data_IF_461332566738
#
_entry.id   IF_461332566738
#
_cell.length_a   1.000
_cell.length_b   1.000
_cell.length_c   1.000
_cell.angle_alpha   90.00
_cell.angle_beta   90.00
_cell.angle_gamma   90.00
#
_symmetry.space_group_name_H-M   'P 1'
#
loop_
_entity.id
_entity.type
_entity.pdbx_description
1 polymer ?
#
# COMPACT_ATOMS: atom_id res chain seq x y z
N UNK A 1 4.24 19.94 25.39
CA UNK A 1 5.15 19.09 25.02
C UNK A 1 6.10 20.65 24.19
N UNK A 2 7.11 19.93 23.94
CA UNK A 2 8.04 21.28 23.46
C UNK A 2 8.30 21.17 21.91
N UNK A 3 7.40 22.01 21.24
CA UNK A 3 7.58 21.75 20.10
C UNK A 3 8.17 23.19 19.25
N UNK A 4 9.31 23.27 18.56
CA UNK A 4 9.63 24.39 17.27
C UNK A 4 9.54 24.23 16.38
N UNK A 5 8.90 25.30 15.92
CA UNK A 5 8.32 25.29 14.54
C UNK A 5 9.12 26.35 13.53
N UNK A 6 9.81 25.75 12.45
CA UNK A 6 10.82 26.88 11.60
C UNK A 6 10.18 26.58 10.71
N UNK A 7 9.77 28.01 10.59
CA UNK A 7 8.66 28.48 9.15
C UNK A 7 9.72 28.43 7.79
N UNK A 8 10.75 28.71 7.80
CA UNK A 8 11.68 28.96 6.44
C UNK A 8 12.41 27.67 6.31
N UNK A 9 12.14 26.58 7.44
CA UNK A 9 12.59 25.26 6.65
C UNK A 9 11.69 24.36 6.84
N UNK A 10 10.65 24.51 7.28
CA UNK A 10 9.42 23.49 7.53
C UNK A 10 9.35 22.48 8.38
N UNK A 11 10.38 22.59 9.15
CA UNK A 11 10.48 21.58 10.08
C UNK A 11 9.84 21.78 11.61
N UNK A 12 9.01 20.90 12.32
CA UNK A 12 8.36 20.83 13.55
C UNK A 12 9.53 20.02 14.43
N UNK A 13 10.64 20.60 14.88
CA UNK A 13 11.57 20.17 16.21
C UNK A 13 11.18 19.48 17.11
N UNK A 14 10.99 18.39 17.72
CA UNK A 14 10.72 17.97 19.42
C UNK A 14 12.20 18.19 19.95
N UNK A 15 12.09 19.05 21.11
CA UNK A 15 13.10 19.69 21.82
C UNK A 15 13.46 18.76 23.03
N UNK A 16 12.97 17.94 23.62
CA UNK A 16 13.36 17.15 24.64
C UNK A 16 12.97 15.59 24.27
N UNK A 17 13.36 14.98 24.86
CA UNK A 17 13.63 13.35 24.61
C UNK A 17 11.86 13.05 25.05
N UNK A 18 11.28 13.10 23.90
CA UNK A 18 9.76 12.26 23.94
C UNK A 18 9.89 10.70 22.82
N UNK A 19 9.41 10.01 23.12
CA UNK A 19 9.20 8.95 22.43
C UNK A 19 8.11 8.27 21.89
N UNK A 20 6.63 9.80 22.21
CA UNK A 20 5.23 9.52 21.86
C UNK A 20 4.69 11.02 21.12
N UNK A 21 4.26 10.77 20.49
CA UNK A 21 3.60 11.75 19.67
C UNK A 21 2.54 11.63 19.84
N UNK A 22 1.12 12.51 20.35
CA UNK A 22 0.17 12.36 20.26
C UNK A 22 -0.58 12.96 19.44
N UNK A 23 -1.09 12.68 18.08
CA UNK A 23 -1.61 13.50 16.85
C UNK A 23 -2.68 14.63 17.49
N UNK A 24 -3.37 14.55 18.60
CA UNK A 24 -4.36 15.12 18.91
C UNK A 24 -3.42 16.78 19.65
N UNK A 25 -2.55 16.76 20.37
CA UNK A 25 -1.49 17.35 21.04
C UNK A 25 -0.57 18.05 19.84
N UNK A 26 -0.44 17.48 18.98
CA UNK A 26 0.18 18.27 17.42
C UNK A 26 -0.40 19.00 16.91
N UNK A 27 -1.82 18.77 16.84
CA UNK A 27 -2.45 19.45 15.54
C UNK A 27 -2.97 20.81 16.85
N UNK A 28 -3.43 20.55 17.79
CA UNK A 28 -3.34 21.56 19.19
C UNK A 28 -2.29 22.78 18.63
N UNK A 29 -0.66 22.37 19.37
CA UNK A 29 -0.05 23.32 19.21
C UNK A 29 0.38 23.62 17.53
N UNK A 30 0.38 23.16 16.39
CA UNK A 30 0.68 23.51 15.19
C UNK A 30 -0.88 24.57 14.76
N UNK A 31 -2.29 24.42 15.57
CA UNK A 31 -2.93 25.84 15.56
C UNK A 31 -2.95 27.00 16.42
N UNK A 32 -2.23 26.80 17.71
CA UNK A 32 -1.36 27.77 18.34
C UNK A 32 -0.54 28.51 17.48
N UNK A 33 0.50 27.70 17.12
CA UNK A 33 1.73 28.19 15.94
C UNK A 33 1.21 29.04 14.91
N UNK A 34 -0.12 28.18 14.10
CA UNK A 34 -0.76 29.52 12.66
C UNK A 34 -1.32 30.54 13.39
N UNK A 35 -1.69 30.87 15.12
CA UNK A 35 -2.72 31.73 15.31
C UNK A 35 -1.14 32.80 15.92
N UNK A 36 0.02 32.71 15.90
CA UNK A 36 1.03 33.53 16.56
C UNK A 36 1.20 34.26 15.64
N UNK A 37 2.01 35.55 15.74
CA UNK A 37 2.02 36.65 15.46
C UNK A 37 3.46 36.39 13.73
N UNK A 38 3.89 35.61 13.96
CA UNK A 38 4.91 34.76 12.92
C UNK A 38 3.84 34.10 11.67
N UNK A 39 3.09 32.83 12.57
CA UNK A 39 2.69 32.17 11.62
C UNK A 39 1.31 32.90 11.02
N UNK A 40 0.85 33.52 11.09
CA UNK A 40 -0.24 34.38 10.00
C UNK A 40 0.69 35.52 9.36
N UNK A 41 1.97 35.41 9.17
CA UNK A 41 2.59 35.55 7.57
C UNK A 41 3.19 34.74 6.57
N UNK A 42 2.78 33.54 7.10
CA UNK A 42 3.07 32.24 6.56
C UNK A 42 2.31 31.71 6.36
N UNK A 43 2.13 30.65 4.83
CA UNK A 43 1.42 29.86 4.62
C UNK A 43 0.82 28.75 5.70
N UNK A 44 0.11 28.03 5.40
CA UNK A 44 -0.68 27.37 6.82
C UNK A 44 0.56 26.10 6.74
N UNK A 45 0.22 24.91 8.00
CA UNK A 45 1.29 24.00 8.05
C UNK A 45 1.13 22.77 7.82
N UNK A 46 -0.39 23.01 8.27
CA UNK A 46 -1.16 21.08 8.17
C UNK A 46 -2.96 21.71 8.07
N UNK A 47 -3.66 20.63 7.65
CA UNK A 47 -4.69 20.16 7.23
C UNK A 47 -5.01 19.29 8.66
N UNK A 48 -6.33 19.35 9.19
CA UNK A 48 -6.77 18.20 10.27
C UNK A 48 -8.63 17.84 10.13
N UNK A 49 -8.45 16.76 10.00
CA UNK A 49 -10.21 15.72 9.85
C UNK A 49 -10.21 14.37 10.40
N UNK A 50 -11.44 14.30 11.42
CA UNK A 50 -11.70 13.37 11.96
C UNK A 50 -11.76 13.85 13.73
N UNK A 51 -12.10 13.24 14.64
CA UNK A 51 -12.63 13.29 15.84
C UNK A 51 -14.34 13.37 15.95
N UNK A 52 -14.49 12.79 15.30
CA UNK A 52 -16.01 12.89 14.68
C UNK A 52 -16.76 12.12 15.81
N UNK A 53 -17.34 12.63 16.65
CA UNK A 53 -17.97 12.11 18.10
C UNK A 53 -18.87 10.47 17.84
N UNK A 54 -18.68 9.40 18.04
CA UNK A 54 -19.70 8.50 17.89
C UNK A 54 -20.33 7.86 18.53
N UNK A 55 -20.55 8.70 19.81
CA UNK A 55 -21.52 8.64 21.15
C UNK A 55 -20.05 7.35 22.19
N UNK A 56 -20.65 7.42 23.17
CA UNK A 56 -19.82 6.24 24.39
C UNK A 56 -18.52 6.73 24.60
N UNK A 57 -18.14 8.00 24.52
CA UNK A 57 -16.68 8.61 24.80
C UNK A 57 -16.15 8.39 23.84
N UNK A 58 -16.39 7.87 22.60
CA UNK A 58 -15.50 7.02 21.58
C UNK A 58 -15.91 8.29 20.35
N UNK A 59 -14.63 9.06 19.78
CA UNK A 59 -14.33 9.39 18.90
C UNK A 59 -13.62 8.73 17.65
N UNK A 60 -13.74 8.91 16.08
CA UNK A 60 -13.11 8.61 15.35
C UNK A 60 -11.66 9.61 15.66
N UNK A 61 -10.67 8.52 14.48
CA UNK A 61 -8.85 8.94 14.58
C UNK A 61 -8.73 10.40 13.78
N UNK A 62 -8.27 11.18 14.14
CA UNK A 62 -7.65 12.74 13.55
C UNK A 62 -6.45 12.31 12.45
N UNK A 63 -6.87 12.80 11.10
CA UNK A 63 -5.82 12.46 10.21
C UNK A 63 -5.24 13.81 10.02
N UNK A 64 -3.93 14.05 10.01
CA UNK A 64 -3.43 15.36 9.69
C UNK A 64 -2.54 15.02 8.81
N UNK A 65 -2.72 16.17 7.58
CA UNK A 65 -1.88 16.48 6.51
C UNK A 65 -1.19 17.46 6.45
N UNK A 66 0.38 17.28 6.46
CA UNK A 66 1.34 18.51 6.80
C UNK A 66 1.62 18.83 4.97
N UNK A 67 1.60 20.94 5.03
CA UNK A 67 1.68 21.21 3.68
C UNK A 67 2.89 20.86 3.15
N UNK A 68 3.45 21.56 2.17
CA UNK A 68 4.00 20.60 1.81
C UNK A 68 5.06 20.11 1.84
N UNK A 69 6.15 20.70 2.22
CA UNK A 69 7.50 20.56 2.84
C UNK A 69 7.66 20.66 4.24
N UNK A 70 6.18 20.43 5.27
CA UNK A 70 6.03 20.84 6.43
C UNK A 70 6.72 18.70 6.85
N UNK A 71 7.73 18.58 7.73
CA UNK A 71 7.89 17.20 8.62
C UNK A 71 8.16 17.67 9.99
N UNK A 72 8.25 16.47 10.25
CA UNK A 72 8.26 16.27 11.99
C UNK A 72 9.63 15.93 12.37
N UNK A 73 10.08 16.28 13.25
CA UNK A 73 12.05 16.10 13.20
C UNK A 73 11.49 15.50 15.00
N UNK A 74 12.23 13.92 15.34
CA UNK A 74 12.40 13.41 16.53
C UNK A 74 13.30 14.56 17.25
N UNK A 75 13.77 13.91 18.42
CA UNK A 75 15.28 14.41 19.28
C UNK A 75 16.09 13.47 18.85
N UNK A 76 17.37 13.29 18.46
CA UNK A 76 18.40 12.50 18.67
C UNK A 76 18.29 11.59 19.07
N UNK A 77 18.98 10.58 18.85
CA UNK A 77 18.94 9.11 19.94
C UNK A 77 18.85 8.07 19.70
N UNK A 78 18.83 7.11 19.78
CA UNK A 78 18.62 5.81 19.73
C UNK A 78 17.32 4.64 20.09
N UNK A 79 16.25 4.88 19.15
CA UNK A 79 15.06 4.78 20.14
C UNK A 79 14.10 4.62 19.02
N UNK A 80 13.03 3.46 19.49
CA UNK A 80 11.68 3.65 18.41
C UNK A 80 10.90 4.69 18.95
N UNK A 81 10.22 5.85 18.23
CA UNK A 81 9.26 7.00 18.67
C UNK A 81 8.04 6.40 17.98
N UNK A 82 6.97 6.62 18.75
CA UNK A 82 5.73 6.33 18.11
C UNK A 82 4.97 7.63 18.28
N UNK A 83 4.45 6.81 16.66
CA UNK A 83 2.89 8.07 16.49
C UNK A 83 1.76 7.49 17.03
N UNK A 84 0.64 8.32 17.57
CA UNK A 84 0.04 7.92 18.20
C UNK A 84 -1.42 8.50 18.28
N UNK A 85 -3.17 8.33 17.87
CA UNK A 85 -4.19 8.84 18.76
C UNK A 85 -5.02 9.63 16.96
N UNK A 86 -4.18 8.44 15.81
CA UNK A 86 -4.67 8.94 14.62
C UNK A 86 -3.41 8.72 13.23
N UNK A 87 -3.61 9.56 12.63
CA UNK A 87 -2.74 9.82 11.29
C UNK A 87 -1.97 10.92 10.61
N UNK A 88 -0.78 10.91 10.21
CA UNK A 88 -0.03 11.76 10.03
C UNK A 88 0.58 11.57 8.83
N UNK A 89 0.47 12.24 7.92
CA UNK A 89 0.29 12.14 6.42
C UNK A 89 0.80 13.63 5.50
N UNK A 90 1.58 13.13 4.46
CA UNK A 90 1.61 14.84 3.57
C UNK A 90 3.18 15.13 3.93
N UNK A 91 3.77 16.29 3.91
CA UNK A 91 4.72 16.50 3.98
C UNK A 91 5.76 16.37 2.62
N UNK A 92 7.72 16.42 2.55
CA UNK A 92 8.09 16.46 1.68
C UNK A 92 8.18 15.27 1.27
N UNK A 93 7.60 15.57 -0.51
CA UNK A 93 7.85 14.17 -1.29
C UNK A 93 7.37 12.90 -0.29
N UNK A 94 5.97 13.71 0.29
CA UNK A 94 5.24 12.26 0.67
C UNK A 94 5.14 11.78 1.83
N UNK A 95 6.08 12.53 2.48
CA UNK A 95 7.30 11.65 3.93
C UNK A 95 6.85 12.69 5.06
N UNK A 96 5.99 12.71 6.03
CA UNK A 96 5.62 13.56 7.02
C UNK A 96 6.85 13.33 7.78
N UNK A 97 7.98 12.82 7.72
CA UNK A 97 9.20 12.35 8.86
C UNK A 97 10.46 12.56 8.20
N UNK A 98 10.89 13.73 8.88
CA UNK A 98 12.09 14.29 8.79
C UNK A 98 13.32 13.41 9.10
N UNK A 99 14.36 12.80 8.73
CA UNK A 99 15.45 11.73 8.81
C UNK A 99 16.04 12.00 10.30
N UNK A 100 16.54 11.13 11.03
CA UNK A 100 17.37 11.43 12.18
C UNK A 100 18.22 10.25 12.49
N UNK A 101 19.36 10.24 13.00
CA UNK A 101 20.01 9.01 12.82
C UNK A 101 19.85 8.15 13.92
N UNK A 102 19.50 7.10 13.69
CA UNK A 102 19.11 6.06 15.09
C UNK A 102 17.91 5.93 15.83
N UNK A 103 16.73 6.71 15.11
CA UNK A 103 15.83 6.91 15.17
C UNK A 103 14.75 6.51 14.16
N UNK A 104 14.14 5.25 15.10
CA UNK A 104 12.79 4.31 14.20
C UNK A 104 11.45 4.76 14.60
N UNK A 105 10.66 5.14 13.50
CA UNK A 105 9.34 6.04 13.69
C UNK A 105 8.34 4.45 13.33
N UNK A 106 7.29 4.54 14.45
CA UNK A 106 6.40 3.30 14.67
C UNK A 106 5.24 4.44 14.79
N UNK A 107 4.47 3.92 13.44
CA UNK A 107 3.24 4.73 13.27
C UNK A 107 2.11 3.62 14.11
N UNK A 108 1.35 4.24 15.13
CA UNK A 108 -0.05 3.35 15.43
C UNK A 108 -0.88 3.82 14.53
N UNK A 109 -1.43 3.91 13.35
CA UNK A 109 -2.72 4.03 12.85
C UNK A 109 -3.74 3.83 12.94
N UNK A 110 -4.90 5.15 13.01
CA UNK A 110 -5.90 4.53 13.61
C UNK A 110 -6.65 4.46 12.32
N UNK A 111 -7.63 3.25 12.24
CA UNK A 111 -8.57 2.68 11.18
C UNK A 111 -9.77 4.28 10.18
N UNK A 112 -9.30 4.19 9.34
CA UNK A 112 -10.29 5.25 8.37
C UNK A 112 -11.00 4.41 7.67
N UNK A 113 -11.87 4.94 6.93
CA UNK A 113 -13.26 4.35 5.37
C UNK A 113 -12.14 5.07 5.13
N UNK A 114 -12.09 4.57 3.75
CA UNK A 114 -11.56 4.85 2.03
C UNK A 114 -12.23 4.73 0.90
N UNK A 115 -11.88 5.29 0.05
CA UNK A 115 -12.82 5.07 -0.91
C UNK A 115 -11.45 5.58 -2.23
N UNK A 116 -11.33 4.43 -2.66
CA UNK A 116 -10.06 4.28 -3.49
C UNK A 116 -10.79 5.08 -5.02
N UNK A 117 -10.59 6.00 -5.70
CA UNK A 117 -10.64 6.34 -6.97
C UNK A 117 -10.13 6.19 -7.93
N UNK A 118 -8.89 5.91 -7.51
CA UNK A 118 -7.60 5.16 -8.60
C UNK A 118 -6.52 5.44 -8.06
N UNK A 119 -5.88 3.22 -8.14
CA UNK A 119 -4.37 3.13 -7.57
C UNK A 119 -4.23 2.81 -6.00
N UNK A 120 -5.08 2.39 -5.34
CA UNK A 120 -4.28 1.43 -4.15
C UNK A 120 -3.55 0.59 -4.47
N UNK A 121 -2.06 0.46 -5.02
CA UNK A 121 -1.38 -0.74 -5.11
C UNK A 121 -1.83 -1.98 -6.00
N UNK A 122 -2.71 -1.24 -6.87
CA UNK A 122 -3.55 -2.04 -8.21
C UNK A 122 -2.28 -2.27 -9.29
N UNK A 123 -2.38 -3.67 -9.67
CA UNK A 123 -1.97 -3.56 -11.36
C UNK A 123 -1.90 -2.36 -12.03
N UNK A 124 -0.90 -1.75 -12.30
CA UNK A 124 -0.82 -0.94 -13.81
C UNK A 124 -1.14 -1.71 -15.00
N UNK A 125 -2.60 -0.91 -15.35
CA UNK A 125 -3.17 -1.86 -16.75
C UNK A 125 -2.24 -2.46 -17.67
N UNK A 126 -0.35 -2.04 -17.80
CA UNK A 126 0.22 -2.46 -18.20
C UNK A 126 0.44 -3.90 -17.55
N UNK A 127 0.53 -4.03 -16.35
CA UNK A 127 0.92 -5.50 -15.46
C UNK A 127 -0.53 -6.15 -15.60
N UNK A 128 -1.68 -5.39 -15.70
CA UNK A 128 -3.16 -6.58 -15.58
C UNK A 128 -2.75 -7.11 -16.67
N UNK A 129 -2.21 -6.20 -17.89
CA UNK A 129 -2.45 -6.68 -19.78
C UNK A 129 -1.64 -7.91 -19.26
N UNK A 130 0.00 -8.01 -18.67
CA UNK A 130 0.44 -9.17 -18.66
C UNK A 130 -0.12 -10.41 -17.71
N UNK A 131 -0.82 -10.25 -16.91
CA UNK A 131 -1.44 -11.14 -16.31
C UNK A 131 -2.16 -12.00 -17.15
N UNK A 132 -2.86 -11.13 -18.01
CA UNK A 132 -4.16 -11.24 -18.94
C UNK A 132 -3.96 -12.17 -19.87
N UNK A 133 -2.99 -11.83 -20.24
CA UNK A 133 -2.02 -11.97 -22.15
C UNK A 133 -1.32 -13.29 -21.71
N UNK A 134 -0.23 -12.98 -20.27
CA UNK A 134 0.30 -14.81 -19.94
C UNK A 134 -0.23 -16.03 -20.29
N UNK A 135 -1.53 -16.08 -20.38
CA UNK A 135 -2.64 -17.10 -20.10
C UNK A 135 -2.73 -18.07 -21.13
N UNK A 136 -2.96 -17.10 -22.59
CA UNK A 136 -3.46 -16.90 -23.49
C UNK A 136 -2.29 -16.75 -24.18
N UNK A 137 -1.02 -16.53 -24.55
CA UNK A 137 0.32 -16.18 -25.37
C UNK A 137 1.29 -17.40 -25.11
N UNK A 138 0.87 -17.95 -24.26
CA UNK A 138 2.02 -18.73 -24.03
C UNK A 138 1.69 -20.61 -24.27
N UNK A 139 0.01 -20.88 -24.43
CA UNK A 139 -0.16 -22.30 -24.64
C UNK A 139 -0.06 -22.68 -26.34
N UNK A 140 0.84 -23.21 -26.22
CA UNK A 140 1.53 -23.53 -28.11
C UNK A 140 0.54 -24.42 -28.35
N UNK A 141 0.14 -23.82 -29.91
CA UNK A 141 -0.64 -24.68 -30.65
C UNK A 141 -0.70 -26.58 -30.80
N UNK A 142 0.12 -27.09 -30.28
CA UNK A 142 0.50 -28.38 -30.39
C UNK A 142 -0.77 -28.66 -29.15
N UNK A 143 -0.90 -28.03 -27.97
CA UNK A 143 -2.03 -28.02 -26.79
C UNK A 143 -3.32 -28.25 -27.27
N UNK A 144 -3.68 -27.14 -28.29
CA UNK A 144 -5.07 -27.20 -28.69
C UNK A 144 -5.35 -28.17 -29.76
N UNK A 145 -4.39 -27.76 -31.15
CA UNK A 145 -4.58 -28.41 -32.36
C UNK A 145 -3.96 -29.52 -31.74
N UNK A 146 -4.17 -30.76 -31.01
CA UNK A 146 -3.55 -31.77 -30.74
C UNK A 146 -3.46 -32.98 -32.04
N UNK A 147 -3.24 -33.24 -32.92
CA UNK A 147 -2.81 -34.10 -33.93
C UNK A 147 -3.13 -35.14 -33.53
N UNK A 148 -4.64 -35.95 -33.65
CA UNK A 148 -4.62 -37.58 -33.03
C UNK A 148 -3.89 -38.49 -34.24
N UNK A 149 -3.01 -38.02 -34.76
CA UNK A 149 -2.47 -39.40 -35.60
C UNK A 149 -1.26 -39.69 -34.80
N UNK A 150 -0.59 -38.07 -33.70
CA UNK A 150 0.49 -38.66 -32.94
C UNK A 150 -0.05 -39.29 -31.85
N UNK A 151 -1.43 -39.74 -31.67
CA UNK A 151 -1.92 -40.80 -30.48
C UNK A 151 -1.67 -42.29 -31.02
N UNK A 152 -1.85 -42.69 -32.35
CA UNK A 152 -1.93 -43.65 -33.13
C UNK A 152 -1.10 -43.81 -33.73
N UNK A 153 0.64 -43.34 -33.21
CA UNK A 153 1.96 -44.16 -33.76
C UNK A 153 2.36 -45.08 -33.19
N UNK A 154 2.97 -46.33 -33.61
CA UNK A 154 3.69 -47.36 -33.06
C UNK A 154 4.63 -47.09 -31.63
N UNK A 155 3.72 -48.32 -30.74
CA UNK A 155 4.08 -47.76 -29.11
C UNK A 155 3.71 -47.13 -28.07
N UNK A 156 2.54 -46.24 -28.74
CA UNK A 156 1.41 -45.65 -27.68
C UNK A 156 0.36 -46.21 -27.56
N UNK A 157 -0.42 -45.86 -26.47
CA UNK A 157 -1.21 -46.49 -26.17
C UNK A 157 -3.22 -46.34 -27.23
N UNK A 158 -3.06 -45.32 -27.56
CA UNK A 158 -4.04 -45.14 -28.70
C UNK A 158 -3.62 -46.04 -30.02
N UNK A 159 -2.36 -46.57 -30.47
CA UNK A 159 -2.39 -47.74 -31.67
C UNK A 159 -2.77 -48.66 -30.92
N UNK A 160 -2.05 -49.16 -29.71
CA UNK A 160 -2.55 -50.68 -29.23
C UNK A 160 -4.73 -50.60 -29.08
N UNK A 161 -5.30 -49.77 -28.54
CA UNK A 161 -6.54 -49.51 -28.72
C UNK A 161 -6.99 -50.06 -29.93
N UNK A 162 -6.43 -49.11 -31.07
CA UNK A 162 -6.98 -49.06 -32.85
C UNK A 162 -6.34 -50.48 -33.30
N UNK A 163 -5.43 -51.27 -32.82
CA UNK A 163 -5.51 -52.73 -33.25
C UNK A 163 -6.63 -54.16 -32.61
N UNK A 164 -6.29 -53.55 -31.32
CA UNK A 164 -7.52 -54.31 -30.93
C UNK A 164 -8.46 -54.50 -31.37
N UNK A 165 -8.86 -52.96 -31.67
CA UNK A 165 -10.02 -52.95 -32.38
C UNK A 165 -10.73 -53.51 -33.70
N UNK A 166 -9.25 -53.05 -34.36
CA UNK A 166 -9.68 -53.48 -35.66
C UNK A 166 -9.35 -55.71 -35.69
N UNK A 167 -8.69 -56.04 -34.87
CA UNK A 167 -8.55 -57.62 -34.52
C UNK A 167 -9.42 -58.03 -34.58
N UNK A 168 -9.94 -57.07 -33.43
CA UNK A 168 -11.67 -57.69 -33.00
C UNK A 168 -12.49 -57.81 -34.15
N UNK A 169 -12.39 -56.43 -34.82
CA UNK A 169 -14.04 -56.61 -35.80
C UNK A 169 -12.96 -57.28 -37.08
N UNK A 170 -12.39 -57.58 -37.50
CA UNK A 170 -11.77 -58.64 -38.52
C UNK A 170 -12.44 -60.13 -38.22
N UNK A 171 -12.19 -60.39 -37.07
CA UNK A 171 -12.45 -61.68 -35.98
C UNK A 171 -13.87 -61.77 -35.81
N UNK A 172 -14.84 -60.73 -35.99
CA UNK A 172 -16.07 -61.00 -36.14
C UNK A 172 -16.45 -61.02 -37.27
N UNK A 173 -15.66 -60.85 -38.44
CA UNK A 173 -16.27 -60.91 -40.12
C UNK A 173 -16.18 -62.02 -40.12
N UNK A 174 -14.97 -62.58 -40.29
CA UNK A 174 -14.39 -64.43 -40.50
C UNK A 174 -15.05 -65.08 -39.75
N UNK A 175 -16.50 -65.14 -39.23
CA UNK A 175 -17.35 -66.26 -38.70
C UNK A 175 -18.35 -65.78 -39.74
#
# INVERSE_FOLDING_TARGET
>A
MAYVFNFYTQIIDITNPQTTVVIQDLINEIRTQESSATGMAYPKIADAGGKDNLGGGVSTGITITLYPDWQLRFWAGSYIADITGGNLVGGLGGNPFAYVAGVQIKVIQSAASTIVTSGGSALTTAEHDKLMSGLDATIPPAVWEELLASHQTAGTMGKALKDIKTKATLGAISK
#
